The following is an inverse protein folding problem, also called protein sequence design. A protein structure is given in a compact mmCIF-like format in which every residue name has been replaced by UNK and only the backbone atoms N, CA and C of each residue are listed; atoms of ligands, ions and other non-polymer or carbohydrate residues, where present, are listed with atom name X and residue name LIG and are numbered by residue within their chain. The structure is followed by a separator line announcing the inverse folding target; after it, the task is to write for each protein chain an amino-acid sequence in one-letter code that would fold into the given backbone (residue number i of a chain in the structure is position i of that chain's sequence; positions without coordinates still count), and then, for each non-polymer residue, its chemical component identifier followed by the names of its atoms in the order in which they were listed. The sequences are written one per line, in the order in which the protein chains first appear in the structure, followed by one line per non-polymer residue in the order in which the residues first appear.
data_IF_830066056799
#
_entry.id   IF_830066056799
#
_cell.length_a   1.000
_cell.length_b   1.000
_cell.length_c   1.000
_cell.angle_alpha   90.00
_cell.angle_beta   90.00
_cell.angle_gamma   90.00
#
_symmetry.space_group_name_H-M   'P 1'
#
loop_
_entity.id
_entity.type
_entity.pdbx_description
1 polymer ?
#
# COMPACT_ATOMS: atom_id res chain seq x y z
N UNK A 1 -17.67 -29.02 -1.41
CA UNK A 1 -16.90 -30.18 -0.71
C UNK A 1 -16.33 -29.62 0.54
N UNK A 2 -17.30 -29.57 1.41
CA UNK A 2 -16.49 -29.53 2.96
C UNK A 2 -16.40 -31.05 3.49
N UNK A 3 -15.37 -31.82 3.42
CA UNK A 3 -14.83 -32.96 4.11
C UNK A 3 -14.67 -32.68 5.46
N UNK A 4 -15.43 -33.46 6.14
CA UNK A 4 -15.52 -33.80 7.74
C UNK A 4 -13.38 -34.07 8.27
N UNK A 5 -13.08 -32.89 9.44
CA UNK A 5 -12.03 -32.87 9.96
C UNK A 5 -11.81 -33.94 10.90
N UNK A 6 -12.93 -34.57 11.49
CA UNK A 6 -13.04 -36.22 11.78
C UNK A 6 -12.25 -37.81 11.13
N UNK A 7 -12.17 -37.20 9.65
CA UNK A 7 -11.33 -38.32 8.68
C UNK A 7 -10.22 -38.04 8.64
N UNK A 8 -9.64 -36.97 9.19
CA UNK A 8 -8.18 -36.76 8.79
C UNK A 8 -7.61 -37.07 10.32
N UNK A 9 -7.99 -37.39 11.07
CA UNK A 9 -7.58 -37.47 12.58
C UNK A 9 -6.94 -39.53 12.48
N UNK A 10 -5.78 -39.52 12.83
CA UNK A 10 -5.11 -40.90 12.64
C UNK A 10 -4.83 -41.22 14.40
N UNK A 11 -5.99 -41.76 14.74
CA UNK A 11 -6.21 -42.44 16.15
C UNK A 11 -4.17 -42.98 16.92
N UNK A 12 -3.56 -43.41 15.86
CA UNK A 12 -2.28 -44.04 16.06
C UNK A 12 -1.22 -43.16 16.65
N UNK A 13 -1.31 -42.00 15.70
CA UNK A 13 -0.45 -41.11 15.79
C UNK A 13 -0.68 -39.84 17.08
N UNK A 14 -1.52 -39.87 17.52
CA UNK A 14 -2.06 -39.49 18.69
C UNK A 14 -1.71 -40.17 20.35
N UNK A 15 -1.93 -41.65 20.10
CA UNK A 15 -2.05 -42.57 21.07
C UNK A 15 -0.13 -42.59 21.33
N UNK A 16 0.66 -42.53 19.92
CA UNK A 16 1.85 -42.44 20.62
C UNK A 16 2.71 -41.65 20.59
N UNK A 17 1.92 -40.03 20.51
CA UNK A 17 2.29 -38.81 21.22
C UNK A 17 2.03 -38.84 22.84
N UNK A 18 1.13 -39.41 23.07
CA UNK A 18 0.78 -39.37 24.57
C UNK A 18 1.58 -40.62 24.97
N UNK A 19 2.24 -41.60 24.71
CA UNK A 19 2.72 -42.27 25.04
C UNK A 19 4.33 -41.99 25.19
N UNK A 20 4.88 -40.96 24.40
CA UNK A 20 6.06 -40.27 24.87
C UNK A 20 5.94 -39.20 25.79
N UNK A 21 5.00 -38.74 25.54
CA UNK A 21 4.88 -37.70 26.38
C UNK A 21 4.53 -38.61 28.36
N UNK A 22 4.34 -39.51 28.04
CA UNK A 22 3.89 -40.55 29.49
C UNK A 22 5.15 -40.88 29.72
N UNK A 23 6.08 -41.04 29.36
CA UNK A 23 7.52 -41.49 29.37
C UNK A 23 8.16 -40.61 31.22
N UNK A 24 8.51 -41.70 31.92
CA UNK A 24 9.19 -41.02 32.89
C UNK A 24 10.54 -40.10 32.72
N UNK A 25 10.65 -38.97 32.62
CA UNK A 25 11.82 -38.19 32.50
C UNK A 25 12.82 -37.67 33.71
N UNK A 26 13.09 -39.01 34.07
CA UNK A 26 13.88 -38.94 35.07
C UNK A 26 14.95 -39.57 34.64
N UNK A 27 16.10 -38.53 33.81
CA UNK A 27 17.68 -39.04 33.88
C UNK A 27 18.03 -39.66 34.77
N UNK A 28 18.53 -41.03 34.36
CA UNK A 28 19.48 -41.73 35.63
C UNK A 28 20.51 -41.05 35.87
N UNK A 29 21.15 -41.02 37.46
CA UNK A 29 22.48 -40.55 37.91
C UNK A 29 23.65 -41.16 37.02
N UNK A 30 23.60 -41.45 36.73
CA UNK A 30 24.81 -41.72 35.56
C UNK A 30 24.95 -40.94 34.07
N UNK A 31 23.97 -41.07 33.88
CA UNK A 31 23.48 -40.14 32.56
C UNK A 31 23.49 -38.65 33.28
N UNK A 32 23.30 -38.23 34.57
CA UNK A 32 23.52 -36.53 34.94
C UNK A 32 25.25 -36.92 35.27
N UNK A 33 25.92 -37.99 35.94
CA UNK A 33 27.07 -37.64 35.93
C UNK A 33 28.21 -37.65 34.78
N UNK A 34 27.44 -38.39 33.80
CA UNK A 34 28.61 -37.98 32.53
C UNK A 34 28.14 -36.63 31.76
N UNK A 35 26.91 -35.72 31.93
CA UNK A 35 26.85 -34.61 31.48
C UNK A 35 27.54 -33.67 32.60
N UNK A 36 27.35 -34.15 33.62
CA UNK A 36 28.55 -33.24 34.49
C UNK A 36 30.05 -33.20 34.46
N UNK A 37 30.39 -34.30 34.03
CA UNK A 37 31.84 -34.44 33.61
C UNK A 37 31.99 -34.18 32.27
N UNK A 38 31.25 -33.63 31.75
CA UNK A 38 31.71 -33.09 30.40
C UNK A 38 31.39 -31.56 30.48
N UNK A 39 30.64 -31.21 32.02
CA UNK A 39 30.25 -29.83 32.04
C UNK A 39 31.99 -29.32 32.75
N UNK A 40 32.61 -30.03 32.96
CA UNK A 40 33.71 -30.08 34.16
C UNK A 40 35.30 -29.97 33.83
N UNK A 41 35.21 -30.44 32.35
CA UNK A 41 36.57 -30.60 31.67
C UNK A 41 36.73 -28.77 31.61
N UNK A 42 37.77 -28.05 31.69
CA UNK A 42 37.44 -26.76 31.73
C UNK A 42 37.64 -26.18 30.35
N UNK A 43 36.70 -25.25 29.87
CA UNK A 43 36.50 -24.61 28.91
C UNK A 43 38.11 -23.60 28.67
N UNK A 44 38.63 -23.49 27.97
CA UNK A 44 39.43 -22.16 27.95
C UNK A 44 38.45 -20.50 28.15
N UNK A 45 39.33 -19.89 29.22
CA UNK A 45 38.94 -18.68 29.75
C UNK A 45 37.93 -18.04 29.23
N UNK A 46 36.33 -17.74 29.05
CA UNK A 46 35.80 -17.06 28.54
C UNK A 46 36.13 -15.45 29.03
N UNK A 47 36.56 -14.70 28.43
CA UNK A 47 36.20 -13.21 28.37
C UNK A 47 34.99 -12.97 28.85
N UNK A 48 34.75 -12.33 29.93
CA UNK A 48 33.78 -11.36 30.50
C UNK A 48 33.24 -10.04 29.41
N UNK A 49 32.60 -10.50 28.22
CA UNK A 49 32.31 -9.05 27.55
C UNK A 49 31.02 -8.66 27.85
N UNK A 50 31.65 -7.75 28.64
CA UNK A 50 30.62 -6.33 28.80
C UNK A 50 30.09 -6.36 27.60
N UNK A 51 28.48 -6.12 27.61
CA UNK A 51 27.87 -5.91 26.67
C UNK A 51 28.40 -3.82 25.96
N UNK A 52 28.98 -3.94 25.73
CA UNK A 52 29.03 -2.40 24.98
C UNK A 52 29.12 -2.59 23.81
N UNK A 53 28.01 -1.62 23.04
CA UNK A 53 27.21 -1.12 22.10
C UNK A 53 28.78 -1.16 20.40
N UNK A 54 29.35 -2.26 20.49
CA UNK A 54 30.38 -2.33 19.41
C UNK A 54 29.89 -1.84 18.11
N UNK A 55 30.24 -0.41 18.06
CA UNK A 55 29.70 0.21 16.29
C UNK A 55 30.34 -0.93 15.42
N UNK A 56 29.49 -1.25 14.93
CA UNK A 56 29.54 -2.57 13.58
C UNK A 56 30.57 -1.88 12.50
N UNK A 57 30.62 -0.56 12.50
CA UNK A 57 31.38 -0.09 11.41
C UNK A 57 32.95 0.20 11.50
N UNK A 58 33.20 -0.03 13.03
CA UNK A 58 34.75 -0.20 13.36
C UNK A 58 34.85 -2.00 13.38
N UNK A 59 34.75 -2.49 13.11
CA UNK A 59 34.84 -4.27 13.34
C UNK A 59 35.92 -4.47 12.22
N UNK A 60 36.70 -4.59 12.75
CA UNK A 60 38.07 -5.22 11.32
C UNK A 60 37.56 -6.85 11.13
N UNK A 61 37.07 -6.81 10.15
CA UNK A 61 36.69 -8.39 9.90
C UNK A 61 37.59 -8.99 9.39
N UNK A 62 37.60 -10.39 10.03
CA UNK A 62 38.67 -11.56 9.63
C UNK A 62 38.17 -12.42 8.74
N UNK A 63 38.95 -12.31 7.51
CA UNK A 63 38.69 -13.10 6.41
C UNK A 63 38.22 -14.29 6.41
N UNK A 64 36.88 -14.91 5.57
CA UNK A 64 36.36 -16.03 6.10
C UNK A 64 37.18 -16.97 5.62
N UNK A 65 37.44 -18.21 6.17
CA UNK A 65 38.17 -19.13 5.50
C UNK A 65 37.29 -19.27 3.91
N UNK A 66 38.46 -19.58 3.25
CA UNK A 66 38.02 -19.29 1.51
C UNK A 66 36.92 -20.43 1.10
N UNK A 67 37.05 -21.83 1.75
CA UNK A 67 36.16 -22.71 1.60
C UNK A 67 34.53 -22.06 1.52
N UNK A 68 34.14 -21.42 3.02
CA UNK A 68 32.99 -20.49 3.53
C UNK A 68 33.13 -19.97 2.60
N UNK A 69 33.85 -19.07 2.25
CA UNK A 69 33.28 -17.75 1.25
C UNK A 69 32.35 -18.38 -0.57
N UNK A 70 33.27 -19.43 -0.71
CA UNK A 70 32.41 -19.98 -1.86
C UNK A 70 31.20 -20.58 -1.22
N UNK A 71 30.92 -21.38 -0.25
CA UNK A 71 29.40 -21.81 -0.33
C UNK A 71 28.53 -20.65 -0.01
N UNK A 72 28.99 -19.75 0.54
CA UNK A 72 28.32 -18.55 0.85
C UNK A 72 27.99 -17.37 -0.28
N UNK A 73 28.79 -17.68 -1.49
CA UNK A 73 28.08 -17.10 -2.70
C UNK A 73 27.85 -18.25 -3.72
N UNK A 74 27.71 -19.33 -3.48
CA UNK A 74 26.60 -20.33 -3.83
C UNK A 74 25.23 -20.12 -3.17
N UNK A 75 24.65 -20.10 -2.24
CA UNK A 75 24.03 -19.66 -1.80
C UNK A 75 23.29 -18.44 -2.57
N UNK A 76 23.99 -17.05 -2.45
CA UNK A 76 23.68 -15.87 -2.75
C UNK A 76 23.30 -15.52 -4.41
N UNK A 77 24.36 -16.65 -4.90
CA UNK A 77 24.20 -16.46 -6.41
C UNK A 77 22.47 -17.36 -6.62
N UNK A 78 22.26 -18.66 -6.11
CA UNK A 78 20.96 -18.93 -6.54
C UNK A 78 20.06 -18.61 -6.08
N UNK A 79 20.01 -17.87 -4.92
CA UNK A 79 18.84 -16.67 -4.22
C UNK A 79 19.13 -15.65 -5.53
N UNK A 80 19.92 -14.96 -5.89
CA UNK A 80 19.86 -14.09 -6.75
C UNK A 80 19.35 -14.85 -8.39
N UNK A 81 19.34 -15.63 -8.51
CA UNK A 81 18.68 -16.70 -10.02
C UNK A 81 17.48 -16.57 -9.88
N UNK A 82 17.18 -16.93 -8.38
CA UNK A 82 15.50 -17.57 -8.28
C UNK A 82 14.50 -15.81 -8.07
N UNK A 83 15.65 -14.80 -7.62
CA UNK A 83 14.60 -13.61 -7.48
C UNK A 83 14.61 -12.90 -8.65
N UNK A 84 15.66 -12.99 -9.89
CA UNK A 84 16.17 -12.82 -11.17
C UNK A 84 14.57 -13.53 -12.26
N UNK A 85 14.33 -14.72 -11.74
CA UNK A 85 13.04 -14.99 -12.72
C UNK A 85 12.01 -14.54 -12.35
N UNK A 86 11.80 -14.38 -10.89
CA UNK A 86 10.36 -13.68 -10.33
C UNK A 86 10.42 -12.50 -11.04
N UNK A 87 11.07 -11.84 -10.86
CA UNK A 87 11.31 -10.29 -11.40
C UNK A 87 10.63 -10.28 -12.81
N UNK A 88 11.66 -11.07 -13.78
CA UNK A 88 11.16 -11.24 -15.24
C UNK A 88 9.69 -11.46 -15.36
N UNK A 89 9.17 -12.66 -14.38
CA UNK A 89 7.83 -12.94 -14.72
C UNK A 89 6.97 -11.86 -14.23
N UNK A 90 7.27 -10.75 -13.05
CA UNK A 90 6.45 -9.92 -12.89
C UNK A 90 6.35 -8.64 -14.00
N UNK A 91 7.52 -8.35 -14.83
CA UNK A 91 7.73 -7.44 -15.79
C UNK A 91 7.16 -8.02 -16.67
N UNK A 92 7.21 -9.24 -17.28
CA UNK A 92 6.33 -10.11 -18.79
C UNK A 92 5.23 -9.86 -18.20
N UNK A 93 4.48 -9.88 -17.00
CA UNK A 93 3.32 -10.02 -16.79
C UNK A 93 2.66 -8.44 -17.24
N UNK A 94 3.35 -7.85 -16.20
CA UNK A 94 2.76 -6.13 -16.37
C UNK A 94 3.46 -5.58 -17.79
N UNK A 95 4.32 -5.67 -18.51
CA UNK A 95 4.01 -5.75 -20.02
C UNK A 95 2.95 -5.82 -20.90
N UNK A 96 2.73 -7.31 -20.45
CA UNK A 96 1.38 -8.55 -21.54
C UNK A 96 0.35 -7.87 -20.72
N UNK A 97 0.27 -7.33 -19.50
CA UNK A 97 -0.84 -6.76 -19.06
C UNK A 97 -0.96 -5.04 -19.63
N UNK A 98 -0.33 -4.47 -19.94
CA UNK A 98 -0.18 -3.22 -20.10
C UNK A 98 -0.26 -2.71 -21.81
N UNK A 99 -0.45 -4.14 -22.53
CA UNK A 99 -0.91 -4.45 -23.92
C UNK A 99 -2.65 -3.84 -23.65
N UNK A 100 -3.19 -4.35 -23.27
CA UNK A 100 -4.39 -4.10 -22.60
C UNK A 100 -4.55 -2.74 -22.49
N UNK A 101 -5.82 -1.61 -22.75
CA UNK A 101 -6.25 -0.86 -22.92
C UNK A 101 -6.48 -0.91 -21.43
N UNK A 102 -6.21 -0.12 -20.84
CA UNK A 102 -6.57 0.32 -19.22
C UNK A 102 -8.17 1.05 -19.80
N UNK A 103 -9.32 0.42 -19.36
CA UNK A 103 -10.61 0.52 -19.61
C UNK A 103 -10.83 1.68 -18.48
N UNK A 104 -10.26 2.00 -17.48
CA UNK A 104 -10.21 3.13 -16.61
C UNK A 104 -9.48 4.15 -17.22
N UNK A 105 -8.18 4.16 -18.12
CA UNK A 105 -8.11 5.86 -18.98
C UNK A 105 -8.83 5.85 -20.00
N UNK A 106 -9.30 4.69 -20.43
CA UNK A 106 -10.88 5.41 -21.71
C UNK A 106 -11.58 5.63 -20.90
N UNK A 107 -12.10 5.62 -19.73
CA UNK A 107 -13.45 6.23 -18.74
C UNK A 107 -12.76 7.56 -17.89
N UNK A 108 -11.66 7.68 -18.25
CA UNK A 108 -11.31 9.32 -17.95
C UNK A 108 -11.03 9.62 -18.95
N UNK A 109 -10.57 9.28 -20.32
CA UNK A 109 -10.47 10.55 -21.09
C UNK A 109 -12.68 10.77 -21.29
N UNK A 110 -13.13 9.57 -21.34
CA UNK A 110 -14.41 10.00 -21.07
C UNK A 110 -15.36 10.88 -20.52
N UNK A 111 -14.90 11.04 -19.35
CA UNK A 111 -15.08 12.00 -18.19
C UNK A 111 -14.46 13.41 -18.15
N UNK A 112 -13.63 13.66 -18.64
CA UNK A 112 -12.61 14.79 -19.07
C UNK A 112 -13.50 15.33 -20.50
N UNK A 113 -14.09 14.14 -21.29
CA UNK A 113 -14.96 15.16 -22.47
C UNK A 113 -16.09 15.83 -22.19
N UNK A 114 -16.51 14.83 -21.03
CA UNK A 114 -18.05 15.23 -20.38
C UNK A 114 -18.02 16.32 -19.64
N UNK A 115 -16.66 16.25 -18.98
CA UNK A 115 -16.16 18.08 -18.21
C UNK A 115 -16.31 19.13 -19.28
N UNK A 116 -15.62 18.87 -19.77
CA UNK A 116 -15.28 20.29 -21.24
C UNK A 116 -16.51 20.46 -22.29
N UNK A 117 -17.58 19.29 -22.04
CA UNK A 117 -19.30 19.83 -22.75
C UNK A 117 -19.32 20.28 -21.49
N UNK A 118 -19.39 20.30 -20.35
CA UNK A 118 -20.56 20.70 -19.18
C UNK A 118 -19.94 22.00 -19.05
N UNK A 119 -18.15 22.40 -18.97
CA UNK A 119 -18.04 23.88 -18.85
C UNK A 119 -18.07 24.87 -20.16
N UNK A 120 -18.35 24.34 -20.93
CA UNK A 120 -18.47 25.16 -22.57
C UNK A 120 -20.48 25.43 -21.88
N UNK A 121 -21.48 24.66 -21.76
CA UNK A 121 -22.65 24.73 -21.20
C UNK A 121 -22.70 26.18 -20.17
N UNK A 122 -21.97 25.87 -19.26
CA UNK A 122 -21.78 26.72 -18.54
C UNK A 122 -21.54 28.26 -19.09
N UNK A 123 -20.42 28.27 -19.60
CA UNK A 123 -20.13 29.33 -20.53
C UNK A 123 -21.46 29.83 -20.80
N UNK A 124 -21.83 29.43 -22.12
CA UNK A 124 -22.94 29.61 -22.97
C UNK A 124 -24.16 30.12 -21.75
N UNK A 125 -24.12 29.70 -20.79
CA UNK A 125 -25.00 29.87 -19.74
C UNK A 125 -24.82 31.23 -18.95
N UNK A 126 -23.38 31.69 -18.40
CA UNK A 126 -23.13 32.50 -18.30
C UNK A 126 -22.94 33.78 -19.29
N UNK A 127 -22.89 33.25 -20.56
CA UNK A 127 -23.17 34.73 -21.29
C UNK A 127 -24.26 34.96 -21.25
N UNK A 128 -25.27 33.90 -21.79
CA UNK A 128 -26.69 34.39 -22.11
C UNK A 128 -27.66 35.11 -20.45
N UNK A 129 -27.15 34.62 -19.31
CA UNK A 129 -27.53 35.36 -17.89
C UNK A 129 -26.96 37.08 -18.16
N UNK A 130 -25.64 37.47 -18.61
CA UNK A 130 -25.17 39.00 -19.37
C UNK A 130 -25.87 39.53 -19.91
N UNK A 131 -26.29 39.31 -20.89
CA UNK A 131 -26.92 39.79 -22.39
C UNK A 131 -28.44 39.85 -21.67
N UNK A 132 -29.09 38.77 -20.81
CA UNK A 132 -30.16 39.04 -20.19
C UNK A 132 -30.66 40.30 -19.59
N UNK A 133 -29.40 40.07 -18.24
CA UNK A 133 -29.10 41.13 -17.48
C UNK A 133 -28.82 42.33 -18.14
N UNK A 134 -28.07 42.88 -19.26
CA UNK A 134 -28.07 43.85 -20.17
C UNK A 134 -29.60 44.41 -20.79
N UNK A 135 -29.91 43.41 -21.24
CA UNK A 135 -31.55 43.68 -21.28
C UNK A 135 -32.46 44.54 -20.74
N UNK A 136 -32.27 43.72 -19.63
CA UNK A 136 -33.21 44.32 -18.48
C UNK A 136 -32.94 45.61 -17.94
N UNK A 137 -31.48 45.70 -17.56
CA UNK A 137 -31.15 47.13 -17.47
C UNK A 137 -31.71 48.61 -18.39
N UNK A 138 -31.11 48.07 -19.87
CA UNK A 138 -31.94 49.02 -20.55
C UNK A 138 -33.14 49.35 -20.93
N UNK A 139 -34.22 47.85 -20.46
CA UNK A 139 -35.21 48.33 -20.28
C UNK A 139 -35.91 48.89 -18.92
N UNK A 140 -35.44 48.90 -17.84
CA UNK A 140 -35.15 49.76 -16.53
C UNK A 140 -35.02 50.98 -16.46
N UNK A 141 -33.95 51.12 -17.79
CA UNK A 141 -33.46 52.56 -18.29
C UNK A 141 -34.34 53.27 -18.73
N UNK A 142 -35.28 52.91 -19.92
CA UNK A 142 -36.28 53.39 -20.64
C UNK A 142 -38.01 53.82 -20.25
N UNK A 143 -37.47 52.55 -18.88
CA UNK A 143 -38.71 52.73 -18.31
C UNK A 143 -38.88 53.86 -17.56
N UNK A 144 -37.53 54.40 -16.86
CA UNK A 144 -37.15 55.49 -15.80
C UNK A 144 -37.15 56.74 -16.91
N UNK A 145 -36.64 56.72 -18.00
CA UNK A 145 -37.26 57.81 -18.53
C UNK A 145 -38.30 58.45 -19.12
N UNK A 146 -39.08 57.22 -19.43
CA UNK A 146 -41.01 57.59 -19.47
C UNK A 146 -41.28 57.97 -18.71
N UNK A 147 -41.82 59.24 -18.57
CA UNK A 147 -42.87 59.85 -17.56
C UNK A 147 -44.30 59.95 -18.05
N UNK A 148 -44.97 59.79 -17.74
CA UNK A 148 -46.60 60.11 -17.93
C UNK A 148 -46.54 61.92 -18.34
N UNK A 149 -47.01 61.74 -19.59
CA UNK A 149 -47.44 63.29 -20.16
C UNK A 149 -48.20 64.38 -19.74
N UNK A 150 -49.40 63.60 -18.56
CA UNK A 150 -50.34 64.05 -18.07
C UNK A 150 -49.81 64.60 -16.72
N UNK A 151 -49.00 63.67 -16.27
CA UNK A 151 -48.98 64.27 -13.98
C UNK A 151 -47.44 64.49 -14.29
N UNK A 152 -46.94 64.39 -15.44
CA UNK A 152 -44.85 64.68 -15.40
C UNK A 152 -44.22 63.57 -14.67
N UNK A 153 -45.04 62.31 -13.97
CA UNK A 153 -44.40 61.89 -12.98
C UNK A 153 -43.76 60.12 -13.51
N UNK A 154 -42.70 59.94 -12.97
CA UNK A 154 -42.44 58.50 -13.03
C UNK A 154 -43.28 57.26 -13.37
N UNK A 155 -43.70 56.90 -14.30
CA UNK A 155 -44.59 55.56 -14.21
C UNK A 155 -44.40 54.67 -13.35
N UNK A 156 -43.08 54.30 -12.59
CA UNK A 156 -42.84 53.19 -11.64
C UNK A 156 -41.88 54.02 -10.52
N UNK A 157 -42.66 54.88 -9.72
CA UNK A 157 -41.79 55.43 -8.36
C UNK A 157 -41.08 54.55 -8.03
N UNK A 158 -41.29 53.25 -7.80
CA UNK A 158 -40.18 52.13 -6.80
C UNK A 158 -39.12 51.93 -7.76
N UNK A 159 -38.41 52.20 -9.11
CA UNK A 159 -37.18 52.11 -9.68
C UNK A 159 -36.81 53.36 -9.21
N UNK A 160 -37.35 54.09 -8.80
CA UNK A 160 -36.33 56.06 -8.60
C UNK A 160 -35.58 55.43 -7.25
N UNK A 161 -34.51 55.16 -7.60
CA UNK A 161 -33.30 55.39 -6.51
C UNK A 161 -33.20 56.92 -6.15
N UNK A 162 -33.48 56.98 -4.54
CA UNK A 162 -33.72 57.62 -2.98
C UNK A 162 -32.31 58.48 -3.29
#
# INVERSE_FOLDING_TARGET
MRMSVALLRDPEAERRAKEKAEAPTVKTEEQQKRDDQLKQKPAPEAPTRSMAFQNIWRRKFRSLPENKAVDLFADVIGDAFILSVAIALIVYETWRTSKKPDMNKLRIEELDRKLEDLKKREEELEEAEKKQKERYESLEEALRELKDPKTKQPLLPTLQVS
#
